data_IF_705906681954
#
_entry.id   IF_705906681954
#
_cell.length_a   1.000
_cell.length_b   1.000
_cell.length_c   1.000
_cell.angle_alpha   90.00
_cell.angle_beta   90.00
_cell.angle_gamma   90.00
#
_symmetry.space_group_name_H-M   'P 1'
#
loop_
_entity.id
_entity.type
_entity.pdbx_description
1 polymer ?
#
# COMPACT_ATOMS: atom_id res chain seq x y z
N UNK A 1 -7.84 -4.48 15.59
CA UNK A 1 -7.11 -5.29 14.75
C UNK A 1 -5.60 -5.22 15.25
N UNK A 2 -5.73 -6.45 14.53
CA UNK A 2 -3.80 -7.20 14.42
C UNK A 2 -2.92 -6.89 13.54
N UNK A 3 -2.44 -5.89 13.22
CA UNK A 3 -1.68 -5.72 12.40
C UNK A 3 -0.19 -6.27 12.01
N UNK A 4 0.08 -6.89 11.28
CA UNK A 4 1.45 -8.08 10.75
C UNK A 4 2.35 -7.09 9.48
N UNK A 5 3.25 -7.02 9.85
CA UNK A 5 4.19 -6.16 9.01
C UNK A 5 5.23 -7.22 8.93
N UNK A 6 4.91 -7.73 7.08
CA UNK A 6 5.61 -9.12 6.70
C UNK A 6 6.70 -7.92 5.57
N UNK A 7 7.94 -7.72 5.66
CA UNK A 7 8.85 -7.59 4.75
C UNK A 7 8.98 -8.73 3.72
N UNK A 8 8.77 -7.97 3.21
CA UNK A 8 8.95 -8.95 1.45
C UNK A 8 9.70 -8.24 -0.14
N UNK A 9 9.59 -9.03 -1.20
CA UNK A 9 10.40 -8.59 -2.26
C UNK A 9 9.24 -9.29 -3.18
N UNK A 10 9.08 -8.77 -4.19
CA UNK A 10 8.37 -8.90 -5.83
C UNK A 10 9.41 -10.50 -6.39
N UNK A 11 9.00 -11.66 -6.43
CA UNK A 11 10.03 -12.41 -7.57
C UNK A 11 10.34 -11.84 -9.22
N UNK A 12 10.30 -12.51 -10.07
CA UNK A 12 11.18 -11.95 -11.20
C UNK A 12 10.18 -11.70 -12.13
N UNK A 13 8.64 -12.03 -11.70
CA UNK A 13 7.47 -12.14 -12.75
C UNK A 13 7.01 -10.77 -11.98
N UNK A 14 6.79 -10.10 -11.06
CA UNK A 14 6.42 -9.47 -10.37
C UNK A 14 5.34 -9.66 -8.73
N UNK A 15 5.87 -11.34 -8.71
CA UNK A 15 4.70 -11.32 -7.50
C UNK A 15 4.52 -11.33 -6.38
N UNK A 16 4.08 -10.78 -5.48
CA UNK A 16 4.44 -10.84 -4.09
C UNK A 16 4.01 -12.04 -3.06
N UNK A 17 5.80 -12.34 -2.80
CA UNK A 17 5.20 -13.29 -2.56
C UNK A 17 4.94 -13.57 -0.81
N UNK A 18 4.05 -14.55 -0.25
CA UNK A 18 4.18 -14.21 1.67
C UNK A 18 4.33 -15.98 1.92
N UNK A 19 5.64 -15.87 2.16
CA UNK A 19 5.81 -17.48 2.87
C UNK A 19 5.65 -17.49 4.24
N UNK A 20 4.45 -15.98 5.10
CA UNK A 20 4.32 -16.27 6.40
C UNK A 20 3.24 -17.28 6.50
N UNK A 21 2.76 -18.41 7.72
CA UNK A 21 2.13 -18.63 7.85
C UNK A 21 1.00 -18.34 8.39
N UNK A 22 0.27 -17.71 8.47
CA UNK A 22 -0.80 -16.98 9.27
C UNK A 22 -1.53 -17.38 9.91
N UNK A 23 -1.56 -18.18 11.10
CA UNK A 23 -1.75 -18.61 12.25
C UNK A 23 -3.07 -18.67 12.63
N UNK A 24 -4.07 -18.14 11.45
CA UNK A 24 -5.67 -17.68 11.51
C UNK A 24 -6.49 -18.21 10.45
N UNK A 25 -7.23 -19.73 10.62
CA UNK A 25 -8.33 -20.22 9.68
C UNK A 25 -9.09 -19.65 9.61
N UNK A 26 -9.69 -19.21 8.74
CA UNK A 26 -11.12 -18.83 7.87
C UNK A 26 -11.63 -17.43 8.74
N UNK A 27 -11.11 -16.25 8.42
CA UNK A 27 -11.00 -15.59 9.06
C UNK A 27 -10.81 -14.32 8.34
N UNK A 28 -11.66 -12.80 7.70
CA UNK A 28 -11.70 -11.89 7.35
C UNK A 28 -9.92 -10.55 6.83
N UNK A 29 -9.36 -11.23 6.06
CA UNK A 29 -8.10 -10.13 6.29
C UNK A 29 -8.45 -8.99 5.34
N UNK A 30 -7.31 -7.81 5.83
CA UNK A 30 -7.62 -6.72 5.10
C UNK A 30 -5.97 -6.74 4.50
N UNK A 31 -5.38 -6.32 3.38
CA UNK A 31 -3.80 -6.19 3.43
C UNK A 31 -3.64 -4.75 2.30
N UNK A 32 -3.02 -4.60 2.84
CA UNK A 32 -2.27 -2.94 2.54
C UNK A 32 -0.70 -3.26 1.64
N UNK A 33 -0.82 -2.99 0.46
CA UNK A 33 0.72 -3.08 -0.25
C UNK A 33 0.81 -1.69 -0.42
N UNK A 34 1.96 -1.13 0.11
CA UNK A 34 2.82 0.20 -0.20
C UNK A 34 3.73 0.12 -0.89
N UNK A 35 3.98 0.70 -2.57
CA UNK A 35 5.26 0.44 -3.25
C UNK A 35 5.82 1.90 -3.38
N UNK A 36 7.30 1.72 -3.27
CA UNK A 36 7.65 3.49 -3.60
C UNK A 36 7.66 3.63 -4.62
N UNK A 37 7.61 5.38 -5.09
CA UNK A 37 6.70 6.01 -6.03
C UNK A 37 8.01 6.00 -7.61
N UNK A 38 9.05 5.79 -7.11
CA UNK A 38 10.16 5.69 -7.64
C UNK A 38 10.99 4.33 -8.70
N UNK A 39 9.07 3.28 -8.67
CA UNK A 39 9.71 2.40 -9.18
C UNK A 39 8.80 2.76 -10.20
N UNK A 40 9.55 2.32 -11.78
CA UNK A 40 8.59 2.99 -13.10
C UNK A 40 8.11 2.38 -13.50
N UNK A 41 6.79 3.00 -12.96
CA UNK A 41 5.17 2.63 -13.49
C UNK A 41 5.21 1.97 -14.39
N UNK A 42 4.69 0.97 -15.33
CA UNK A 42 4.35 0.69 -16.57
C UNK A 42 3.03 2.52 -17.24
N UNK A 43 2.86 2.54 -18.29
CA UNK A 43 1.98 3.16 -18.90
C UNK A 43 0.53 3.31 -18.74
N UNK A 44 0.20 2.11 -17.93
CA UNK A 44 -1.28 1.71 -17.21
C UNK A 44 -1.12 1.92 -15.76
N UNK A 45 -0.50 1.82 -15.21
CA UNK A 45 -0.29 1.93 -14.11
C UNK A 45 -0.43 3.65 -13.44
N UNK A 46 0.58 4.77 -14.85
CA UNK A 46 0.52 5.56 -14.56
C UNK A 46 -0.74 6.51 -15.24
N UNK A 47 -1.20 5.87 -16.26
CA UNK A 47 -3.12 6.06 -16.57
C UNK A 47 -4.03 5.95 -15.62
N UNK A 48 -3.84 4.83 -14.93
CA UNK A 48 -4.66 4.14 -13.43
C UNK A 48 -5.11 5.32 -12.29
N UNK A 49 -3.36 5.88 -12.36
CA UNK A 49 -3.17 6.80 -11.45
C UNK A 49 -3.67 8.14 -11.79
N UNK A 50 -3.18 8.23 -12.90
CA UNK A 50 -4.07 9.62 -13.30
C UNK A 50 -5.95 9.84 -13.84
N UNK A 51 -6.17 8.42 -13.78
CA UNK A 51 -7.73 8.51 -13.76
C UNK A 51 -8.46 8.50 -12.01
N UNK A 52 -7.31 7.81 -11.74
CA UNK A 52 -8.48 7.61 -9.90
C UNK A 52 -8.27 9.11 -9.16
N UNK A 53 -6.75 9.77 -9.83
CA UNK A 53 -6.70 11.47 -9.45
C UNK A 53 -7.54 12.48 -9.84
N UNK A 54 -8.39 11.91 -11.14
CA UNK A 54 -9.19 13.14 -11.69
C UNK A 54 -10.76 12.69 -11.64
N UNK A 55 -10.78 11.78 -10.72
CA UNK A 55 -12.25 11.15 -10.65
C UNK A 55 -12.85 11.61 -9.55
N UNK A 56 -14.11 12.38 -9.92
CA UNK A 56 -14.82 13.35 -8.58
C UNK A 56 -15.34 12.52 -7.66
N UNK A 57 -15.27 11.19 -7.78
CA UNK A 57 -15.54 10.30 -6.88
C UNK A 57 -14.57 10.23 -5.30
N UNK A 58 -13.77 10.38 -5.30
CA UNK A 58 -12.75 10.44 -4.82
C UNK A 58 -11.97 11.89 -4.35
N UNK A 59 -12.89 12.96 -4.48
CA UNK A 59 -12.95 14.39 -4.22
C UNK A 59 -12.65 14.21 -2.82
N UNK A 60 -13.11 13.43 -2.22
CA UNK A 60 -13.28 13.52 -0.38
C UNK A 60 -11.95 13.19 -0.14
N UNK A 61 -10.96 12.76 -0.40
CA UNK A 61 -9.41 12.61 -0.44
C UNK A 61 -8.59 13.56 -0.32
N UNK A 62 -9.08 15.14 -1.09
CA UNK A 62 -8.38 16.17 -1.16
C UNK A 62 -8.82 17.31 0.36
N UNK A 63 -9.94 16.69 1.50
CA UNK A 63 -9.50 17.06 2.27
C UNK A 63 -8.55 17.03 2.70
N UNK A 64 -8.51 17.90 3.58
CA UNK A 64 -7.34 18.29 4.65
C UNK A 64 -7.18 17.79 6.08
N UNK A 65 -9.11 16.98 6.21
CA UNK A 65 -9.31 16.15 7.36
C UNK A 65 -8.59 14.53 7.11
N UNK A 66 -8.62 14.32 5.90
CA UNK A 66 -8.22 13.11 5.59
C UNK A 66 -6.41 12.52 5.43
N UNK A 67 -5.35 13.81 5.22
CA UNK A 67 -4.27 14.06 5.82
C UNK A 67 -3.95 13.58 6.81
N UNK A 68 -3.96 12.57 7.71
CA UNK A 68 -4.03 11.83 8.19
C UNK A 68 -2.85 11.16 9.16
N UNK A 69 -1.75 11.22 8.31
CA UNK A 69 -0.34 10.60 7.97
C UNK A 69 0.80 11.37 8.07
N UNK A 70 1.47 11.95 9.03
CA UNK A 70 3.23 12.70 7.93
C UNK A 70 4.18 11.92 7.65
N UNK A 71 4.79 12.35 7.27
CA UNK A 71 6.44 11.36 6.91
C UNK A 71 7.13 11.70 8.42
N UNK A 72 6.72 12.44 9.17
CA UNK A 72 7.53 12.92 10.25
C UNK A 72 6.48 12.32 11.60
N UNK A 73 5.14 10.89 11.15
CA UNK A 73 4.83 10.11 12.04
C UNK A 73 5.41 9.06 12.60
N UNK A 74 6.20 8.69 11.61
CA UNK A 74 7.17 7.13 11.98
C UNK A 74 8.37 7.32 12.59
N UNK A 75 8.28 6.59 13.45
CA UNK A 75 9.68 6.75 14.61
C UNK A 75 10.53 5.21 13.80
N UNK A 76 12.23 5.98 13.87
CA UNK A 76 12.93 4.72 13.19
C UNK A 76 13.14 3.35 13.60
N UNK A 77 12.79 2.51 13.52
CA UNK A 77 12.95 1.04 13.31
C UNK A 77 13.98 0.67 13.87
N UNK A 78 14.63 1.17 14.82
CA UNK A 78 16.06 0.26 15.71
C UNK A 78 15.86 -1.02 15.34
N UNK A 79 16.80 -1.70 14.96
CA UNK A 79 17.50 -3.42 14.55
C UNK A 79 18.72 -3.07 15.52
#
# INVERSE_FOLDING_TARGET
MKAIEIKSKTDNSGHLRIDFPLNKKDCNVRLLILIEEDYATNDEEQLWMESVTKNPAFDFLKEPQEDIYKSTDGEPFNV
#
